data_IF_754000430950
#
_entry.id   IF_754000430950
#
_cell.length_a   1.000
_cell.length_b   1.000
_cell.length_c   1.000
_cell.angle_alpha   90.00
_cell.angle_beta   90.00
_cell.angle_gamma   90.00
#
_symmetry.space_group_name_H-M   'P 1'
#
loop_
_entity.id
_entity.type
_entity.pdbx_description
1 polymer ?
#
# COMPACT_ATOMS: atom_id res chain seq x y z
N UNK A 1 5.91 43.16 -54.47
CA UNK A 1 5.34 43.91 -53.53
C UNK A 1 4.07 43.14 -52.40
N UNK A 2 4.11 43.27 -51.69
CA UNK A 2 3.27 42.89 -50.31
C UNK A 2 2.65 41.60 -50.49
N UNK A 3 1.87 40.62 -49.78
CA UNK A 3 2.36 40.27 -48.58
C UNK A 3 1.29 38.81 -48.06
N UNK A 4 2.49 38.43 -46.51
CA UNK A 4 2.17 37.15 -46.40
C UNK A 4 0.53 36.75 -46.15
N UNK A 5 0.25 35.74 -45.90
CA UNK A 5 -0.73 34.81 -44.60
C UNK A 5 -0.21 33.25 -44.29
N UNK A 6 -0.14 33.39 -43.26
CA UNK A 6 1.10 32.17 -42.64
C UNK A 6 -0.96 31.72 -41.84
N UNK A 7 -1.47 30.30 -42.55
CA UNK A 7 -2.76 30.07 -42.06
C UNK A 7 -2.79 28.84 -41.07
N UNK A 8 -2.83 29.68 -39.74
CA UNK A 8 -2.97 28.85 -38.20
C UNK A 8 -3.28 27.59 -38.10
N UNK A 9 -2.89 26.44 -37.29
CA UNK A 9 -3.76 25.83 -36.76
C UNK A 9 -3.67 24.15 -37.53
N UNK A 10 -2.78 23.56 -37.11
CA UNK A 10 -2.27 22.12 -36.17
C UNK A 10 -2.07 22.25 -35.42
N UNK A 11 -2.36 22.73 -33.97
CA UNK A 11 -1.70 22.56 -32.24
C UNK A 11 -1.88 21.29 -32.23
N UNK A 12 -1.29 20.53 -31.92
CA UNK A 12 -0.44 19.50 -30.91
C UNK A 12 -1.36 18.05 -31.01
N UNK A 13 -1.40 17.45 -31.95
CA UNK A 13 -1.45 16.01 -31.28
C UNK A 13 -0.05 15.86 -30.30
N UNK A 14 -0.16 16.16 -29.01
CA UNK A 14 0.69 15.52 -28.10
C UNK A 14 0.57 14.28 -27.20
N UNK A 15 -0.03 13.03 -27.86
CA UNK A 15 -0.07 11.78 -27.27
C UNK A 15 1.87 11.70 -27.17
N UNK A 16 2.25 12.19 -25.75
CA UNK A 16 3.38 11.79 -26.01
C UNK A 16 3.10 10.79 -25.12
N UNK A 17 3.92 9.45 -25.54
CA UNK A 17 3.32 7.96 -24.33
C UNK A 17 4.34 8.42 -23.39
N UNK A 18 3.44 8.03 -22.05
CA UNK A 18 4.25 7.95 -20.71
C UNK A 18 5.72 7.20 -20.98
N UNK A 19 6.76 7.68 -20.47
CA UNK A 19 7.94 7.30 -20.29
C UNK A 19 7.73 5.87 -19.09
N UNK A 20 8.74 5.12 -19.57
CA UNK A 20 8.46 3.94 -18.60
C UNK A 20 8.91 4.27 -17.09
N UNK A 21 9.51 5.23 -16.53
CA UNK A 21 9.88 6.05 -15.47
C UNK A 21 8.18 6.67 -15.01
N UNK A 22 7.98 7.26 -15.72
CA UNK A 22 6.89 7.85 -15.17
C UNK A 22 5.48 7.03 -15.29
N UNK A 23 5.37 5.96 -15.83
CA UNK A 23 4.74 4.47 -15.51
C UNK A 23 4.54 4.02 -14.51
N UNK A 24 6.14 3.72 -14.07
CA UNK A 24 6.36 3.21 -12.61
C UNK A 24 5.95 3.89 -11.83
N UNK A 25 6.20 5.34 -11.54
CA UNK A 25 5.98 6.44 -10.69
C UNK A 25 4.30 6.93 -10.12
N UNK A 26 3.85 6.49 -11.17
CA UNK A 26 1.83 5.83 -10.90
C UNK A 26 1.58 5.02 -10.36
N UNK A 27 2.24 3.75 -10.76
CA UNK A 27 2.28 2.53 -10.51
C UNK A 27 2.60 2.26 -8.86
N UNK A 28 3.43 3.03 -8.44
CA UNK A 28 4.15 3.18 -6.28
C UNK A 28 3.33 4.03 -6.20
N UNK A 29 2.54 5.34 -6.75
CA UNK A 29 2.20 6.20 -6.20
C UNK A 29 0.18 5.43 -5.86
N UNK A 30 -0.06 4.80 -6.79
CA UNK A 30 -1.08 4.26 -6.68
C UNK A 30 -0.97 2.84 -5.76
N UNK A 31 0.03 2.60 -5.37
CA UNK A 31 0.16 1.11 -4.51
C UNK A 31 0.11 1.66 -3.10
N UNK A 32 -0.05 2.78 -3.04
CA UNK A 32 -0.19 3.43 -1.72
C UNK A 32 -1.67 3.68 -1.16
N UNK A 33 -2.77 3.47 -1.94
CA UNK A 33 -4.15 3.47 -1.60
C UNK A 33 -4.51 2.73 -0.83
N UNK A 34 -5.42 2.85 0.56
CA UNK A 34 -5.62 1.89 1.11
C UNK A 34 -4.75 1.66 2.33
N UNK A 35 -3.52 2.41 2.26
CA UNK A 35 -2.55 1.96 3.05
C UNK A 35 -2.45 3.17 3.83
N UNK A 36 -1.93 2.99 5.23
CA UNK A 36 -1.82 3.94 6.46
C UNK A 36 -0.24 4.49 6.22
N UNK A 37 -0.27 5.84 6.00
CA UNK A 37 1.10 6.92 5.34
C UNK A 37 0.75 8.28 6.83
N UNK A 38 2.26 8.31 6.40
CA UNK A 38 2.23 9.64 7.47
C UNK A 38 2.71 10.58 6.21
N UNK A 39 2.45 11.19 6.05
CA UNK A 39 2.64 12.75 5.46
C UNK A 39 3.36 13.89 6.40
N UNK A 40 4.40 14.54 5.80
CA UNK A 40 5.31 15.10 6.56
C UNK A 40 4.65 16.46 5.33
N UNK A 41 4.32 17.56 6.26
CA UNK A 41 4.39 19.22 5.48
C UNK A 41 5.53 19.65 5.39
N UNK A 42 5.79 20.93 4.25
CA UNK A 42 6.58 21.41 3.93
C UNK A 42 6.77 22.65 5.27
N UNK A 43 5.44 23.20 6.03
CA UNK A 43 5.54 23.71 7.56
C UNK A 43 5.74 22.96 8.33
N UNK A 44 6.21 21.09 7.92
CA UNK A 44 6.59 20.51 9.54
C UNK A 44 5.87 20.08 10.12
N UNK A 45 4.65 20.11 9.61
CA UNK A 45 3.53 18.96 10.05
C UNK A 45 3.45 17.58 9.53
N UNK A 46 2.29 16.69 10.55
CA UNK A 46 2.99 15.16 10.39
C UNK A 46 1.64 15.06 10.40
N UNK A 47 0.80 14.33 9.33
CA UNK A 47 -0.47 13.75 9.46
C UNK A 47 -0.45 11.81 9.58
N UNK A 48 -0.68 11.36 10.16
CA UNK A 48 -0.58 9.80 9.77
C UNK A 48 -2.37 9.53 9.37
N UNK A 49 -2.62 8.63 8.63
CA UNK A 49 -4.07 7.98 8.05
C UNK A 49 -3.98 7.10 7.22
N UNK A 50 -5.63 6.97 6.51
CA UNK A 50 -5.36 6.04 5.76
C UNK A 50 -5.25 7.14 4.08
N UNK A 51 -4.59 6.53 3.40
CA UNK A 51 -4.67 7.37 1.99
C UNK A 51 -5.50 6.58 0.99
N UNK A 52 -6.43 7.47 1.02
CA UNK A 52 -7.74 7.36 -0.25
C UNK A 52 -8.04 7.87 -1.49
N UNK A 53 -6.83 8.80 -1.56
CA UNK A 53 -6.97 9.39 -3.17
C UNK A 53 -5.54 10.14 -3.16
N UNK A 54 -4.82 9.92 -4.06
CA UNK A 54 -3.93 10.89 -4.75
C UNK A 54 -4.07 11.58 -5.95
N UNK A 55 -3.41 12.18 -6.43
CA UNK A 55 -3.01 12.62 -7.82
C UNK A 55 -1.96 12.54 -8.13
N UNK A 56 -1.00 11.97 -8.84
CA UNK A 56 -0.22 11.84 -9.39
C UNK A 56 0.91 12.79 -9.68
N UNK A 57 -0.22 13.78 -10.60
CA UNK A 57 0.36 14.95 -10.93
C UNK A 57 0.76 16.57 -10.21
N UNK A 58 -0.42 16.22 -9.31
CA UNK A 58 0.09 17.31 -8.32
C UNK A 58 0.41 16.89 -6.98
N UNK A 59 0.32 15.63 -6.71
CA UNK A 59 0.64 15.17 -5.20
C UNK A 59 -0.75 15.53 -4.51
N UNK A 60 -1.38 16.00 -4.66
CA UNK A 60 -2.71 16.42 -3.93
C UNK A 60 -3.71 14.93 -3.37
N UNK A 61 -3.51 15.01 -1.70
CA UNK A 61 -4.20 13.61 -1.43
C UNK A 61 -5.11 13.84 -0.32
N UNK A 62 -5.92 13.10 -0.24
CA UNK A 62 -6.61 13.23 0.88
C UNK A 62 -6.60 11.54 1.89
N UNK A 63 -6.90 11.73 3.22
CA UNK A 63 -6.33 11.29 3.84
C UNK A 63 -7.77 10.86 4.91
N UNK A 64 -8.13 9.68 5.18
CA UNK A 64 -9.16 9.13 6.73
C UNK A 64 -8.58 8.74 7.81
N UNK A 65 -9.55 9.15 8.79
CA UNK A 65 -9.01 9.08 10.04
C UNK A 65 -7.54 9.15 10.52
N UNK A 66 -7.53 10.66 9.88
CA UNK A 66 -5.98 10.77 10.02
C UNK A 66 -5.52 11.05 11.38
N UNK A 67 -4.52 11.12 11.83
CA UNK A 67 -4.10 11.94 13.07
C UNK A 67 -3.10 12.53 13.13
N UNK A 68 -3.06 13.76 13.63
CA UNK A 68 -1.86 14.89 13.67
C UNK A 68 -0.73 14.22 15.06
N UNK A 69 0.21 15.09 14.97
CA UNK A 69 1.49 15.20 15.96
C UNK A 69 1.03 15.41 17.12
N UNK A 70 0.11 15.50 17.49
CA UNK A 70 -0.76 15.63 18.70
C UNK A 70 -1.81 14.62 19.74
N UNK A 71 -1.81 13.77 18.33
CA UNK A 71 -2.61 12.27 18.51
C UNK A 71 -4.14 12.72 18.15
N UNK A 72 -4.57 13.98 17.66
CA UNK A 72 -6.06 14.61 17.52
C UNK A 72 -6.64 14.11 16.43
N UNK A 73 -7.67 13.53 16.40
CA UNK A 73 -8.32 12.29 15.29
C UNK A 73 -9.14 13.45 14.23
N UNK A 74 -8.73 13.50 12.95
CA UNK A 74 -9.55 14.34 12.26
C UNK A 74 -10.08 13.03 10.91
N UNK A 75 -11.63 13.31 11.10
CA UNK A 75 -11.70 12.35 9.94
C UNK A 75 -11.63 12.43 8.50
N UNK A 76 -11.43 12.82 8.13
CA UNK A 76 -10.71 13.34 6.72
C UNK A 76 -10.10 14.64 6.58
N UNK A 77 -8.48 14.96 6.29
CA UNK A 77 -7.83 15.51 5.45
C UNK A 77 -7.90 15.85 3.92
N UNK A 78 -7.53 17.03 3.30
CA UNK A 78 -7.39 17.02 1.99
C UNK A 78 -6.21 17.95 2.05
N UNK A 79 -5.18 17.09 1.58
CA UNK A 79 -3.58 18.18 1.35
C UNK A 79 -3.25 18.53 0.14
N UNK A 80 -3.41 19.77 -0.01
CA UNK A 80 -2.66 20.04 -1.46
C UNK A 80 -1.21 19.86 -1.47
N UNK A 81 -0.83 19.49 -2.55
CA UNK A 81 0.50 18.62 -2.91
C UNK A 81 1.64 19.79 -2.94
N UNK A 82 0.82 20.84 -3.22
CA UNK A 82 2.50 21.62 -3.21
C UNK A 82 2.48 22.56 -1.23
N UNK A 83 1.61 21.72 -0.43
CA UNK A 83 2.05 21.28 1.46
C UNK A 83 2.83 20.09 1.39
N UNK A 84 2.94 19.34 0.61
CA UNK A 84 3.39 17.90 0.93
C UNK A 84 4.90 18.15 0.78
N UNK A 85 5.84 17.37 1.62
CA UNK A 85 6.93 17.42 1.55
C UNK A 85 7.35 16.14 1.30
N UNK A 86 7.10 15.59 2.02
CA UNK A 86 7.14 13.44 2.07
C UNK A 86 5.76 13.06 2.33
N UNK A 87 5.84 11.61 1.49
CA UNK A 87 5.12 10.88 1.97
C UNK A 87 5.19 9.41 2.27
N UNK A 88 5.06 8.76 3.47
CA UNK A 88 6.09 7.94 4.31
C UNK A 88 5.23 6.48 4.30
N UNK A 89 5.28 4.86 3.86
CA UNK A 89 4.28 3.99 3.82
C UNK A 89 4.86 3.60 5.66
N UNK A 90 3.98 3.68 6.48
CA UNK A 90 4.34 3.41 7.63
C UNK A 90 3.46 2.00 8.01
N UNK A 91 2.93 1.46 7.18
CA UNK A 91 2.45 0.02 7.09
C UNK A 91 3.81 -1.17 7.47
N UNK A 92 4.12 -1.32 8.96
CA UNK A 92 4.81 -2.59 8.89
C UNK A 92 4.54 -3.56 8.07
N UNK A 93 5.67 -3.83 6.62
CA UNK A 93 5.30 -5.15 5.61
C UNK A 93 5.00 -6.19 6.62
N UNK A 94 3.66 -7.04 6.67
CA UNK A 94 3.43 -8.08 7.41
C UNK A 94 4.89 -9.22 7.29
N UNK A 95 4.81 -9.42 8.47
CA UNK A 95 6.13 -10.47 8.58
C UNK A 95 5.51 -12.02 8.65
N UNK A 96 5.40 -12.59 6.79
CA UNK A 96 5.25 -13.21 6.34
C UNK A 96 6.20 -14.66 6.48
N UNK A 97 7.33 -14.29 6.92
CA UNK A 97 7.98 -15.52 6.90
C UNK A 97 8.36 -15.46 8.35
N UNK A 98 8.33 -14.78 9.65
CA UNK A 98 8.01 -15.07 11.30
C UNK A 98 5.99 -15.77 11.20
N UNK A 99 5.66 -15.80 10.10
CA UNK A 99 4.08 -16.62 11.01
C UNK A 99 4.62 -17.79 10.06
N UNK A 100 5.47 -17.89 9.06
CA UNK A 100 6.24 -19.47 8.10
C UNK A 100 6.69 -20.13 9.17
N UNK A 101 7.68 -19.56 9.87
CA UNK A 101 8.63 -20.23 11.52
C UNK A 101 7.92 -20.65 12.22
N UNK A 102 6.23 -19.53 12.91
CA UNK A 102 5.67 -19.94 13.34
C UNK A 102 4.82 -21.08 13.43
N UNK A 103 4.11 -21.21 12.28
CA UNK A 103 3.10 -22.63 11.36
C UNK A 103 4.56 -23.96 11.48
N UNK A 104 5.51 -23.66 11.29
CA UNK A 104 6.63 -24.76 10.81
C UNK A 104 6.80 -24.84 12.44
N UNK A 105 6.84 -24.64 13.71
CA UNK A 105 6.86 -25.13 14.89
C UNK A 105 5.29 -26.12 15.27
N UNK A 106 4.53 -25.64 14.77
CA UNK A 106 3.43 -26.69 14.53
C UNK A 106 2.90 -27.56 13.66
N UNK A 107 3.56 -27.36 12.34
CA UNK A 107 3.11 -28.66 11.06
C UNK A 107 5.07 -28.62 10.95
N UNK A 108 5.63 -29.52 11.43
CA UNK A 108 6.80 -29.15 10.72
C UNK A 108 6.81 -30.29 9.65
N UNK A 109 8.08 -29.70 8.96
CA UNK A 109 8.14 -30.26 7.27
C UNK A 109 6.86 -30.22 6.69
N UNK A 110 5.90 -29.51 6.75
CA UNK A 110 4.73 -29.14 6.11
C UNK A 110 4.49 -27.56 5.77
N UNK A 111 5.55 -26.68 6.03
CA UNK A 111 5.17 -25.50 5.76
C UNK A 111 6.25 -24.97 4.58
N UNK A 112 5.42 -24.48 3.39
CA UNK A 112 6.64 -23.85 2.18
C UNK A 112 5.84 -22.87 2.17
N UNK A 113 6.74 -21.53 2.30
CA UNK A 113 6.83 -19.83 1.85
C UNK A 113 7.28 -19.65 0.71
N UNK A 114 5.91 -19.14 0.31
CA UNK A 114 6.21 -17.83 -1.17
C UNK A 114 6.42 -16.86 -1.23
N UNK A 115 7.39 -16.06 -0.69
CA UNK A 115 7.53 -14.95 0.00
C UNK A 115 7.21 -14.03 -1.45
N UNK A 116 7.76 -14.17 -2.31
CA UNK A 116 7.48 -12.93 -3.37
C UNK A 116 6.35 -13.09 -4.29
N UNK A 117 5.27 -14.10 -3.79
CA UNK A 117 4.01 -13.94 -4.09
C UNK A 117 2.99 -13.73 -3.59
N UNK A 118 3.38 -13.78 -1.41
CA UNK A 118 2.91 -13.20 -0.83
C UNK A 118 1.83 -14.34 0.25
N UNK A 119 2.22 -15.69 0.04
CA UNK A 119 1.37 -16.75 0.68
C UNK A 119 2.47 -17.90 1.26
N UNK A 120 1.30 -18.88 2.19
CA UNK A 120 1.92 -20.04 2.61
C UNK A 120 1.23 -21.20 2.13
N UNK A 121 1.73 -22.29 1.87
CA UNK A 121 1.12 -23.53 1.90
C UNK A 121 1.79 -24.49 2.92
N UNK A 122 0.32 -24.67 4.08
CA UNK A 122 0.67 -26.03 4.60
C UNK A 122 0.03 -27.19 4.47
N UNK A 123 0.82 -28.54 4.60
CA UNK A 123 0.57 -29.43 4.10
C UNK A 123 0.16 -29.64 2.71
N UNK A 124 0.46 -28.87 1.81
CA UNK A 124 0.24 -28.50 0.56
C UNK A 124 -1.41 -28.29 0.32
N UNK A 125 -2.15 -28.31 1.12
CA UNK A 125 -3.37 -28.14 1.01
C UNK A 125 -4.72 -26.91 1.29
N UNK A 126 -3.36 -26.61 2.15
CA UNK A 126 -4.26 -24.54 3.34
C UNK A 126 -2.91 -23.68 3.04
N UNK A 127 -3.66 -22.64 2.32
CA UNK A 127 -2.92 -21.58 1.87
C UNK A 127 -3.29 -20.57 2.77
N UNK A 128 -2.49 -19.69 3.18
CA UNK A 128 -2.11 -18.85 3.60
C UNK A 128 -1.53 -17.38 3.91
N UNK A 129 -2.50 -16.18 3.59
CA UNK A 129 -1.65 -14.87 3.13
C UNK A 129 -1.81 -13.71 4.11
N UNK A 130 -1.48 -12.28 4.26
CA UNK A 130 -1.56 -11.40 4.90
C UNK A 130 -3.02 -11.36 5.74
N UNK A 131 -3.88 -11.94 4.90
CA UNK A 131 -5.05 -11.88 5.23
C UNK A 131 -6.23 -13.09 5.68
N UNK A 132 -5.33 -14.25 6.02
CA UNK A 132 -5.92 -15.14 6.78
C UNK A 132 -5.50 -16.25 6.10
N UNK A 133 -6.23 -17.36 6.36
CA UNK A 133 -6.21 -19.09 5.69
C UNK A 133 -7.58 -17.98 4.58
N UNK A 134 -7.00 -18.39 3.32
CA UNK A 134 -7.73 -18.45 1.76
C UNK A 134 -8.38 -19.54 1.45
N UNK A 135 -7.78 -20.63 1.20
CA UNK A 135 -7.61 -21.97 1.27
C UNK A 135 -7.16 -23.42 2.07
N UNK A 136 -8.38 -24.30 1.86
CA UNK A 136 -8.20 -25.28 2.86
C UNK A 136 -9.21 -25.72 4.04
N UNK A 137 -10.27 -26.15 4.51
CA UNK A 137 -10.87 -26.53 5.28
C UNK A 137 -10.85 -27.64 6.34
N UNK A 138 -11.59 -27.71 7.32
CA UNK A 138 -11.12 -28.96 8.12
C UNK A 138 -10.52 -28.76 9.55
N UNK A 139 -10.12 -29.55 10.46
CA UNK A 139 -9.59 -29.17 11.53
C UNK A 139 -8.16 -28.42 11.42
N UNK A 140 -7.23 -29.15 10.48
CA UNK A 140 -5.96 -28.78 10.58
C UNK A 140 -6.30 -27.52 9.90
N UNK A 141 -7.11 -26.34 8.72
CA UNK A 141 -7.50 -25.68 8.56
C UNK A 141 -8.00 -24.73 9.77
N UNK A 142 -9.02 -25.01 10.69
CA UNK A 142 -8.99 -24.53 11.65
C UNK A 142 -7.94 -24.29 12.69
N UNK A 143 -6.76 -25.01 13.42
CA UNK A 143 -6.09 -24.81 13.96
C UNK A 143 -4.73 -24.01 12.83
N UNK A 144 -4.13 -23.77 11.59
CA UNK A 144 -3.47 -22.77 10.84
C UNK A 144 -4.35 -21.54 11.12
N UNK A 145 -5.67 -20.77 11.13
CA UNK A 145 -6.08 -20.02 11.15
C UNK A 145 -5.74 -20.23 12.89
N UNK A 146 -5.93 -20.73 14.12
CA UNK A 146 -5.69 -20.07 14.80
C UNK A 146 -4.11 -19.63 15.27
N UNK A 147 -3.49 -20.10 14.86
CA UNK A 147 -1.87 -19.90 14.40
C UNK A 147 -1.63 -18.72 14.05
N UNK A 148 -1.98 -18.19 12.96
CA UNK A 148 -2.68 -16.73 12.05
C UNK A 148 -3.09 -16.10 13.29
N UNK A 149 -4.50 -16.07 13.85
CA UNK A 149 -4.89 -15.18 14.39
C UNK A 149 -4.12 -14.50 15.66
N UNK A 150 -3.32 -15.72 16.25
CA UNK A 150 -2.40 -15.38 17.48
C UNK A 150 -1.51 -14.23 17.47
N UNK A 151 -0.59 -14.62 15.70
CA UNK A 151 0.44 -13.60 15.13
C UNK A 151 0.02 -12.81 15.07
N UNK A 152 -1.24 -12.21 14.53
CA UNK A 152 -1.77 -11.29 13.90
C UNK A 152 -2.41 -10.20 15.50
N UNK A 153 -2.11 -10.68 16.46
CA UNK A 153 -2.84 -10.14 17.78
C UNK A 153 -1.51 -9.68 18.28
N UNK A 154 -0.18 -10.11 18.41
CA UNK A 154 0.74 -9.77 19.08
C UNK A 154 1.58 -8.83 17.95
N UNK A 155 1.50 -8.86 16.75
CA UNK A 155 1.64 -7.91 15.55
C UNK A 155 0.71 -6.52 16.12
N UNK A 156 -0.29 -6.91 16.83
CA UNK A 156 -1.15 -5.51 16.56
C UNK A 156 -0.58 -4.79 17.99
N UNK A 157 -0.41 -5.54 19.35
CA UNK A 157 -0.11 -5.49 20.36
C UNK A 157 1.77 -4.57 20.59
N UNK A 158 2.44 -4.60 19.72
CA UNK A 158 3.96 -3.95 19.86
C UNK A 158 4.45 -2.80 18.77
#
# INVERSE_FOLDING_TARGET
MFVEYYSSTKILAVDGAMSTAERRFVTEISALIDKTVSVLTVDGKTYTGILVGIDPESLSLCLLDARDQKGQVIPKIVLSGSRVAEILSIEKPFDLKGLAERLERVFPKMVKLYEKEGFIWVMDRIKVTQNGVVEGTGPAAERVQKVYQQFVQEMKGG
#
